data_IF_949426911996
#
_entry.id   IF_949426911996
#
_cell.length_a   1.000
_cell.length_b   1.000
_cell.length_c   1.000
_cell.angle_alpha   90.00
_cell.angle_beta   90.00
_cell.angle_gamma   90.00
#
_symmetry.space_group_name_H-M   'P 1'
#
loop_
_entity.id
_entity.type
_entity.pdbx_description
1 polymer ?
#
# COMPACT_ATOMS: atom_id res chain seq x y z
N UNK A 1 10.29 10.03 2.40
CA UNK A 1 9.52 9.81 2.94
C UNK A 1 9.34 8.52 3.71
N UNK A 2 8.54 8.35 4.48
CA UNK A 2 8.33 7.20 4.93
C UNK A 2 7.30 6.12 4.52
N UNK A 3 6.69 5.26 3.92
CA UNK A 3 5.58 4.65 3.52
C UNK A 3 4.76 4.42 5.05
N UNK A 4 2.80 4.16 4.55
CA UNK A 4 2.51 4.17 5.89
C UNK A 4 2.57 3.17 7.26
N UNK A 5 3.03 2.29 6.59
CA UNK A 5 3.31 1.32 7.36
C UNK A 5 4.87 2.00 8.74
N UNK A 6 5.66 2.34 8.05
CA UNK A 6 6.98 3.27 8.35
C UNK A 6 6.50 4.09 9.36
N UNK A 7 5.57 4.80 8.44
CA UNK A 7 4.63 6.25 9.51
C UNK A 7 4.28 5.65 10.63
N UNK A 8 3.23 4.77 10.80
CA UNK A 8 3.10 3.82 11.87
C UNK A 8 3.75 3.35 12.78
N UNK A 9 4.77 3.11 12.74
CA UNK A 9 6.26 2.62 13.24
C UNK A 9 6.87 3.38 14.08
N UNK A 10 6.90 4.75 13.38
CA UNK A 10 7.27 6.15 13.99
C UNK A 10 6.83 6.54 14.73
N UNK A 11 5.48 6.49 14.91
CA UNK A 11 4.44 7.48 15.53
C UNK A 11 4.71 6.01 17.20
N UNK A 12 4.13 4.48 16.85
CA UNK A 12 4.25 3.77 18.12
C UNK A 12 5.39 4.32 18.50
N UNK A 13 6.46 4.47 18.26
CA UNK A 13 8.01 4.64 18.57
C UNK A 13 7.92 5.74 19.97
N UNK A 14 7.29 6.76 18.78
CA UNK A 14 7.16 7.93 19.59
C UNK A 14 6.27 8.09 20.88
N UNK A 15 4.99 7.09 20.42
CA UNK A 15 3.87 7.34 21.10
C UNK A 15 4.51 6.52 22.96
N UNK A 16 5.37 5.35 22.58
CA UNK A 16 6.16 4.60 23.39
C UNK A 16 7.31 5.25 24.84
N UNK A 17 7.94 6.22 23.97
CA UNK A 17 9.09 7.47 24.51
C UNK A 17 7.92 8.06 25.37
N UNK A 18 6.96 8.78 24.48
CA UNK A 18 5.94 10.23 25.57
C UNK A 18 5.62 9.25 26.84
N UNK A 19 4.98 8.17 26.94
CA UNK A 19 4.39 6.98 27.63
C UNK A 19 5.63 6.92 29.16
N UNK A 20 6.67 7.19 28.84
CA UNK A 20 7.91 6.65 29.48
C UNK A 20 7.78 7.75 30.75
N UNK A 21 8.40 7.50 31.81
CA UNK A 21 8.48 8.20 33.18
C UNK A 21 9.85 9.19 33.21
N UNK A 22 9.88 10.17 31.82
CA UNK A 22 10.91 10.90 31.24
C UNK A 22 10.74 12.08 31.91
N UNK A 23 11.04 12.96 32.63
CA UNK A 23 10.98 14.57 32.68
C UNK A 23 11.45 15.41 31.83
N UNK A 24 12.77 15.19 31.02
CA UNK A 24 13.36 15.85 30.49
C UNK A 24 13.71 15.61 29.24
N UNK A 25 13.43 16.27 28.16
CA UNK A 25 13.46 16.44 26.61
C UNK A 25 14.90 15.55 26.48
N UNK A 26 15.81 16.10 26.88
CA UNK A 26 17.56 15.31 26.54
C UNK A 26 16.87 13.64 26.69
N UNK A 27 16.32 13.34 28.21
CA UNK A 27 16.23 12.25 28.19
C UNK A 27 14.92 11.44 26.82
N UNK A 28 13.87 12.15 26.88
CA UNK A 28 13.33 12.00 26.04
C UNK A 28 13.72 12.09 24.22
N UNK A 29 14.56 12.88 24.07
CA UNK A 29 15.63 12.80 22.78
C UNK A 29 16.41 11.00 22.73
N UNK A 30 16.72 11.37 23.51
CA UNK A 30 17.76 10.03 23.62
C UNK A 30 17.15 8.53 23.97
N UNK A 31 16.29 8.46 24.46
CA UNK A 31 14.98 7.59 24.35
C UNK A 31 14.69 6.84 22.89
N UNK A 32 14.10 7.92 22.78
CA UNK A 32 13.60 7.41 20.82
C UNK A 32 15.05 6.64 20.10
N UNK A 33 16.31 7.07 20.31
CA UNK A 33 17.25 6.90 19.63
C UNK A 33 18.10 5.49 20.38
N UNK A 34 17.86 5.07 21.20
CA UNK A 34 18.18 4.09 21.80
C UNK A 34 16.81 3.07 21.35
N UNK A 35 16.10 3.61 22.02
CA UNK A 35 14.43 2.33 21.13
C UNK A 35 14.18 1.78 20.21
N UNK A 36 14.23 2.65 18.64
CA UNK A 36 15.05 2.14 17.94
C UNK A 36 15.52 1.54 17.56
N UNK A 37 17.19 1.48 18.22
CA UNK A 37 17.69 0.51 18.04
C UNK A 37 17.47 -0.73 19.10
N UNK A 38 17.07 -0.77 19.89
CA UNK A 38 16.60 -1.66 20.79
C UNK A 38 15.37 -2.36 20.61
N UNK A 39 14.32 -1.93 19.29
CA UNK A 39 13.31 -3.05 18.89
C UNK A 39 13.47 -3.81 18.59
N UNK A 40 14.64 -4.91 18.13
CA UNK A 40 14.85 -6.13 17.32
C UNK A 40 15.26 -7.20 18.92
N UNK A 41 16.08 -6.45 19.82
CA UNK A 41 16.85 -7.33 20.42
C UNK A 41 16.72 -7.42 21.99
N UNK A 42 15.79 -5.97 22.21
CA UNK A 42 16.16 -5.29 23.56
C UNK A 42 17.28 -4.49 23.83
N UNK A 43 18.12 -4.08 23.07
CA UNK A 43 19.41 -3.90 22.92
C UNK A 43 19.49 -2.55 22.33
N UNK A 44 20.09 -1.85 22.64
CA UNK A 44 20.60 -0.51 21.44
C UNK A 44 21.63 -0.42 21.61
N UNK A 45 22.47 -0.12 21.11
CA UNK A 45 23.63 0.23 21.19
C UNK A 45 24.12 1.76 20.61
N UNK A 46 24.73 2.23 21.16
CA UNK A 46 25.47 3.70 21.16
C UNK A 46 26.53 4.06 21.70
N UNK A 47 26.95 4.57 20.53
CA UNK A 47 28.75 5.12 20.72
C UNK A 47 28.70 6.29 21.27
N UNK A 48 29.85 6.65 21.90
CA UNK A 48 29.76 8.46 22.41
C UNK A 48 29.58 9.52 21.33
N UNK A 49 30.46 8.75 20.47
CA UNK A 49 29.81 9.94 18.79
C UNK A 49 28.29 10.26 18.98
N UNK A 50 27.70 8.99 18.76
CA UNK A 50 26.44 9.04 18.83
C UNK A 50 25.25 9.85 19.95
N UNK A 51 26.01 9.58 21.34
CA UNK A 51 25.49 10.96 22.05
C UNK A 51 26.31 12.35 21.75
N UNK A 52 27.25 12.67 22.01
CA UNK A 52 27.29 13.80 20.73
C UNK A 52 26.74 14.56 20.33
N UNK A 53 26.42 13.61 18.83
CA UNK A 53 25.85 14.06 17.93
C UNK A 53 24.36 14.09 18.28
N UNK A 54 23.82 14.04 19.35
CA UNK A 54 22.30 14.35 20.09
C UNK A 54 22.51 15.44 20.59
N UNK A 55 23.45 16.71 20.59
CA UNK A 55 23.59 17.44 21.24
C UNK A 55 22.67 18.01 22.73
N UNK A 56 22.77 16.82 23.82
CA UNK A 56 22.01 17.26 24.66
C UNK A 56 22.72 18.24 25.12
N UNK A 57 21.54 19.04 26.22
CA UNK A 57 22.15 19.90 27.49
C UNK A 57 22.53 19.28 28.67
N UNK A 58 22.16 18.25 28.57
CA UNK A 58 22.29 17.19 30.36
C UNK A 58 22.67 15.95 29.84
N UNK A 59 23.62 15.50 28.97
CA UNK A 59 23.77 13.74 28.30
C UNK A 59 23.69 13.25 29.89
N UNK A 60 24.40 13.22 31.15
CA UNK A 60 24.53 12.57 32.18
C UNK A 60 23.08 12.70 32.76
N UNK A 61 22.69 13.48 33.15
CA UNK A 61 20.59 13.46 33.49
C UNK A 61 19.94 12.75 33.27
N UNK A 62 20.14 12.78 31.53
CA UNK A 62 19.75 12.12 30.42
C UNK A 62 19.52 10.54 30.62
N UNK A 63 21.10 10.15 30.69
CA UNK A 63 20.84 8.83 31.49
C UNK A 63 20.54 7.89 32.31
N UNK A 64 20.75 9.31 33.83
CA UNK A 64 20.30 8.82 34.72
C UNK A 64 18.77 8.65 34.79
N UNK A 65 17.99 9.52 34.02
CA UNK A 65 16.74 9.55 33.58
C UNK A 65 16.35 8.22 32.43
N UNK A 66 16.86 7.52 32.05
CA UNK A 66 16.78 6.18 31.28
C UNK A 66 16.49 4.81 32.61
N UNK A 67 18.16 4.84 33.09
CA UNK A 67 18.53 4.24 34.52
C UNK A 67 17.24 4.35 34.90
N UNK A 68 16.75 5.18 35.88
CA UNK A 68 15.68 5.67 36.62
C UNK A 68 14.24 5.49 36.16
N UNK A 69 14.20 5.19 34.68
CA UNK A 69 12.95 4.33 33.84
C UNK A 69 13.54 3.17 33.60
N UNK A 70 14.30 2.41 34.36
CA UNK A 70 14.65 0.78 34.80
C UNK A 70 15.54 0.24 33.13
N UNK A 71 16.11 0.99 32.58
CA UNK A 71 17.10 0.92 31.72
C UNK A 71 18.41 0.40 32.26
N UNK A 72 19.24 -0.60 31.80
CA UNK A 72 20.29 -0.80 31.97
C UNK A 72 21.19 -0.07 31.13
N UNK A 73 22.42 0.66 31.56
CA UNK A 73 23.63 0.97 30.58
C UNK A 73 24.55 0.39 31.41
N UNK A 74 25.37 -0.31 31.22
CA UNK A 74 26.60 -1.51 31.71
C UNK A 74 27.78 -1.20 31.29
N UNK A 75 28.21 -0.19 30.72
CA UNK A 75 29.35 0.77 29.75
C UNK A 75 29.19 2.22 30.43
N UNK A 76 30.59 2.83 29.96
CA UNK A 76 30.74 4.30 29.97
C UNK A 76 30.93 5.09 28.56
N UNK A 77 29.24 5.65 28.59
CA UNK A 77 29.25 6.04 27.57
C UNK A 77 30.10 7.90 27.34
N UNK A 78 29.95 8.00 28.75
CA UNK A 78 30.40 9.90 29.00
C UNK A 78 31.85 9.58 29.50
N UNK A 79 32.84 10.38 28.63
CA UNK A 79 34.42 10.36 29.10
C UNK A 79 34.74 8.64 28.56
N UNK A 80 34.05 7.44 28.16
CA UNK A 80 34.56 6.09 27.73
C UNK A 80 35.40 6.52 25.98
N UNK A 81 35.43 4.95 25.72
CA UNK A 81 36.11 5.05 24.29
C UNK A 81 35.09 5.94 23.41
N UNK A 82 34.81 6.85 22.29
CA UNK A 82 34.40 7.72 21.80
C UNK A 82 33.57 6.35 20.11
N UNK A 83 34.07 5.36 19.80
CA UNK A 83 33.36 4.35 18.96
C UNK A 83 33.21 3.10 19.28
N UNK A 84 33.42 2.43 20.51
CA UNK A 84 33.30 1.77 21.42
C UNK A 84 31.84 1.68 21.56
N UNK A 85 30.91 0.98 20.92
CA UNK A 85 29.58 0.73 20.95
C UNK A 85 29.68 0.39 22.79
N UNK A 86 28.33 0.99 23.18
CA UNK A 86 28.00 0.39 24.75
C UNK A 86 26.68 -0.03 24.56
N UNK A 87 25.86 -1.34 24.77
CA UNK A 87 24.53 -1.62 24.70
C UNK A 87 23.79 -1.64 25.64
N UNK A 88 22.81 -0.66 25.40
CA UNK A 88 21.76 -0.14 26.38
C UNK A 88 20.72 -1.08 26.51
N UNK A 89 20.48 -2.02 27.69
CA UNK A 89 19.15 -2.71 28.04
C UNK A 89 17.47 -2.20 27.67
N UNK A 90 17.00 -2.17 26.81
CA UNK A 90 15.34 -1.92 26.92
C UNK A 90 14.15 -2.90 27.50
N UNK A 91 14.45 -3.14 29.01
CA UNK A 91 13.58 -3.99 28.65
C UNK A 91 12.12 -4.63 28.33
N UNK A 92 11.58 -3.87 27.82
CA UNK A 92 9.94 -3.45 27.09
C UNK A 92 10.29 -4.00 25.95
N UNK A 93 11.63 -3.90 25.29
CA UNK A 93 11.81 -4.13 23.71
C UNK A 93 12.95 -5.78 24.21
N UNK A 94 12.99 -6.67 25.01
CA UNK A 94 13.20 -7.56 24.97
C UNK A 94 12.62 -8.68 24.61
N UNK A 95 13.15 -9.54 23.54
CA UNK A 95 12.23 -10.51 22.57
C UNK A 95 11.44 -11.60 23.52
N UNK A 96 10.03 -11.51 23.32
CA UNK A 96 9.06 -12.58 24.23
C UNK A 96 7.39 -11.86 23.86
N UNK A 97 7.17 -12.37 24.92
CA UNK A 97 5.57 -12.17 24.99
C UNK A 97 6.04 -10.55 25.64
N UNK A 98 5.36 -9.30 25.33
CA UNK A 98 5.31 -8.25 25.48
C UNK A 98 6.37 -7.20 25.48
N UNK A 99 7.10 -7.53 24.24
CA UNK A 99 7.74 -6.66 23.38
C UNK A 99 7.04 -5.27 22.61
N UNK A 100 6.98 -4.24 23.28
CA UNK A 100 6.27 -3.41 23.13
C UNK A 100 6.30 -2.60 21.48
N UNK A 101 7.23 -2.76 21.16
CA UNK A 101 7.69 -2.49 19.40
C UNK A 101 8.08 -3.42 18.74
N UNK A 102 7.57 -4.45 18.03
CA UNK A 102 8.49 -5.72 17.44
C UNK A 102 8.92 -5.01 15.55
N UNK A 103 9.58 -4.54 15.38
CA UNK A 103 10.11 -3.97 14.29
C UNK A 103 10.75 -4.76 13.53
N UNK A 104 10.45 -5.02 12.21
CA UNK A 104 11.19 -5.92 11.23
C UNK A 104 12.72 -5.23 10.98
N UNK A 105 13.25 -6.01 10.65
CA UNK A 105 14.73 -5.26 10.12
C UNK A 105 14.54 -4.36 9.50
N UNK A 106 14.01 -4.26 8.01
CA UNK A 106 13.60 -3.12 7.24
C UNK A 106 13.29 -1.86 7.70
N UNK A 107 11.73 -2.44 8.57
CA UNK A 107 11.23 -1.07 9.35
C UNK A 107 12.20 -0.29 10.08
N UNK A 108 12.63 -0.82 10.95
CA UNK A 108 13.26 -0.59 11.84
C UNK A 108 14.61 0.43 11.33
N UNK A 109 15.10 0.15 9.70
CA UNK A 109 16.49 0.62 9.52
C UNK A 109 15.75 1.74 8.74
N UNK A 110 14.53 1.68 8.16
CA UNK A 110 14.03 3.00 7.80
C UNK A 110 13.78 3.88 8.89
N UNK A 111 13.12 3.71 9.34
CA UNK A 111 12.54 4.52 10.92
C UNK A 111 13.63 5.28 11.44
N UNK A 112 14.40 4.22 11.86
CA UNK A 112 16.13 4.83 12.37
C UNK A 112 16.76 5.55 11.70
N UNK A 113 16.70 5.58 10.18
CA UNK A 113 17.45 6.33 9.18
C UNK A 113 16.71 7.64 9.12
N UNK A 114 14.92 7.66 9.36
CA UNK A 114 14.33 8.77 9.13
C UNK A 114 14.55 9.80 10.20
N UNK A 115 14.31 9.30 11.90
CA UNK A 115 14.92 9.48 13.12
C UNK A 115 16.25 10.58 12.73
N UNK A 116 17.06 9.76 12.11
CA UNK A 116 18.30 10.35 11.73
C UNK A 116 18.18 11.76 10.93
N UNK A 117 17.75 11.60 9.69
CA UNK A 117 17.65 12.77 8.66
C UNK A 117 16.66 13.95 9.57
N UNK A 118 15.49 13.47 10.27
CA UNK A 118 14.30 15.02 10.43
C UNK A 118 15.33 15.60 11.27
N UNK A 119 16.05 15.37 12.88
CA UNK A 119 17.14 15.72 13.46
C UNK A 119 18.01 16.55 12.68
N UNK A 120 18.88 15.73 11.83
CA UNK A 120 19.50 16.61 11.11
C UNK A 120 19.35 17.70 9.80
N UNK A 121 17.68 18.05 10.31
CA UNK A 121 17.25 18.49 8.68
C UNK A 121 18.08 20.25 8.70
N UNK A 122 18.48 20.95 7.85
CA UNK A 122 18.94 22.01 7.70
C UNK A 122 17.82 23.16 8.95
N UNK A 123 16.63 22.91 9.12
CA UNK A 123 15.68 23.94 9.72
C UNK A 123 15.88 23.59 11.38
N UNK A 124 16.27 21.99 11.71
CA UNK A 124 16.62 22.15 13.07
C UNK A 124 17.77 21.27 14.02
N UNK A 125 18.85 21.19 12.76
CA UNK A 125 19.99 20.60 13.28
C UNK A 125 21.07 21.41 14.18
N UNK A 126 20.60 22.66 14.28
CA UNK A 126 21.03 23.50 15.32
C UNK A 126 20.18 23.89 16.27
N UNK A 127 19.25 23.59 16.24
CA UNK A 127 18.07 23.71 17.88
C UNK A 127 18.23 22.93 18.67
N UNK A 128 17.66 23.29 19.86
CA UNK A 128 18.10 22.51 21.54
C UNK A 128 17.08 21.27 20.83
N UNK A 129 17.16 20.39 21.91
CA UNK A 129 16.68 19.01 22.18
C UNK A 129 15.36 19.04 21.64
N UNK A 130 14.87 20.38 22.23
CA UNK A 130 12.90 20.19 22.06
C UNK A 130 12.16 20.89 20.69
N UNK A 131 13.42 21.50 20.60
CA UNK A 131 13.19 21.43 18.76
C UNK A 131 13.53 20.47 17.84
N UNK A 132 14.55 19.46 18.22
CA UNK A 132 14.81 18.00 17.35
C UNK A 132 13.74 16.89 17.99
N UNK A 133 13.07 17.38 19.13
CA UNK A 133 11.95 16.13 19.69
C UNK A 133 10.64 16.64 18.46
N UNK A 134 10.13 17.79 19.13
CA UNK A 134 9.33 18.29 18.40
C UNK A 134 8.98 18.27 16.41
N UNK A 135 10.03 18.05 15.93
CA UNK A 135 10.38 18.20 14.35
C UNK A 135 9.71 16.70 14.22
N UNK A 136 10.26 15.71 15.21
CA UNK A 136 10.16 13.98 15.12
C UNK A 136 8.27 13.83 15.19
N UNK A 137 7.69 14.40 15.88
CA UNK A 137 6.46 14.07 16.72
C UNK A 137 5.84 14.79 15.12
N UNK A 138 6.15 15.93 15.29
CA UNK A 138 5.33 16.59 14.06
C UNK A 138 5.50 16.31 12.58
N UNK A 139 6.85 15.59 11.98
CA UNK A 139 6.90 15.13 10.98
C UNK A 139 6.14 13.61 10.62
N UNK A 140 6.18 12.86 11.87
CA UNK A 140 5.82 11.76 11.54
C UNK A 140 4.04 11.96 11.88
N UNK A 141 3.29 13.13 12.04
CA UNK A 141 1.71 12.97 11.88
C UNK A 141 1.35 14.20 10.93
N UNK A 142 2.17 14.07 10.13
CA UNK A 142 1.98 14.93 9.26
C UNK A 142 1.76 13.48 7.84
N UNK A 143 0.51 14.38 7.12
CA UNK A 143 0.13 13.95 6.17
C UNK A 143 0.57 13.78 4.59
N UNK A 144 0.65 13.63 3.16
CA UNK A 144 0.97 13.54 1.93
C UNK A 144 0.88 14.46 1.56
N UNK A 145 0.15 15.69 1.53
CA UNK A 145 -0.25 16.86 1.60
C UNK A 145 0.19 17.94 2.23
N UNK A 146 0.69 17.28 3.42
CA UNK A 146 2.12 18.15 4.46
C UNK A 146 1.21 18.70 5.88
N UNK A 147 0.28 18.10 5.81
CA UNK A 147 -1.22 18.62 6.78
C UNK A 147 -0.73 17.73 7.95
N UNK A 148 -0.60 18.29 9.37
CA UNK A 148 -0.81 17.48 10.04
C UNK A 148 -1.66 17.92 11.47
N UNK A 149 -1.87 17.24 12.27
CA UNK A 149 -2.39 17.15 13.74
C UNK A 149 -1.27 17.08 15.09
N UNK A 150 -1.39 17.46 15.81
CA UNK A 150 -0.12 17.47 16.87
C UNK A 150 -0.90 16.65 17.72
N UNK A 151 -0.09 15.30 18.28
CA UNK A 151 -0.74 14.37 18.95
C UNK A 151 -1.03 14.98 20.10
N UNK A 152 -1.99 14.67 21.14
CA UNK A 152 -2.08 14.31 22.43
C UNK A 152 -0.98 14.46 23.15
N UNK A 153 -0.26 13.31 22.87
CA UNK A 153 1.04 13.00 23.72
C UNK A 153 2.41 13.39 22.89
N UNK A 154 2.23 14.67 22.44
CA UNK A 154 3.55 15.62 22.21
C UNK A 154 3.84 16.45 23.43
N UNK A 155 4.92 15.84 24.16
CA UNK A 155 5.59 16.61 25.30
C UNK A 155 5.77 17.68 25.72
N UNK A 156 4.86 18.43 26.57
CA UNK A 156 4.35 19.72 26.73
C UNK A 156 5.91 20.62 26.54
N UNK A 157 6.90 20.32 26.51
CA UNK A 157 8.39 20.92 26.87
C UNK A 157 8.48 21.10 25.34
N UNK A 158 8.14 20.59 24.18
CA UNK A 158 8.10 20.70 23.03
C UNK A 158 7.05 21.46 22.31
N UNK A 159 6.20 22.43 22.99
CA UNK A 159 5.01 23.45 22.11
C UNK A 159 6.29 24.72 22.61
N UNK A 160 7.12 25.03 23.46
CA UNK A 160 7.62 26.50 22.85
C UNK A 160 9.06 26.36 22.32
N UNK A 161 8.94 24.98 21.31
CA UNK A 161 9.77 24.81 19.95
C UNK A 161 9.05 25.44 18.67
N UNK A 162 7.83 25.18 18.71
CA UNK A 162 6.99 25.75 17.90
C UNK A 162 7.11 27.01 16.75
N UNK A 163 7.38 27.78 17.56
CA UNK A 163 8.19 29.25 17.03
C UNK A 163 9.47 29.49 16.53
N UNK A 164 10.26 28.56 17.03
CA UNK A 164 11.26 28.50 16.28
C UNK A 164 11.48 27.23 15.41
N UNK A 165 10.45 26.26 15.10
CA UNK A 165 9.88 25.56 13.94
C UNK A 165 9.56 26.42 13.10
N UNK A 166 8.54 27.19 13.14
CA UNK A 166 7.72 28.30 12.54
C UNK A 166 9.23 29.39 11.19
N UNK A 167 9.74 29.89 12.48
CA UNK A 167 10.86 30.31 12.33
C UNK A 167 12.14 30.14 11.31
N UNK A 168 12.74 29.07 11.74
CA UNK A 168 13.32 28.07 10.91
C UNK A 168 12.26 27.66 9.04
N UNK A 169 11.35 27.37 9.35
CA UNK A 169 10.98 27.34 7.72
C UNK A 169 11.00 25.57 7.83
N UNK A 170 10.42 24.37 9.23
CA UNK A 170 10.41 23.37 9.71
C UNK A 170 8.58 22.97 9.58
N UNK A 171 8.05 24.42 10.16
CA UNK A 171 6.57 24.31 10.15
C UNK A 171 6.44 25.77 8.82
N UNK A 172 5.11 25.60 8.15
CA UNK A 172 4.92 26.67 7.18
C UNK A 172 4.47 27.49 7.95
N UNK A 173 3.29 27.03 8.52
CA UNK A 173 1.79 27.61 9.13
C UNK A 173 1.27 26.31 10.62
N UNK A 174 0.04 27.10 11.40
CA UNK A 174 0.17 26.62 12.68
C UNK A 174 -1.28 27.27 12.94
N UNK A 175 -1.97 26.55 13.10
CA UNK A 175 -3.11 26.90 13.53
C UNK A 175 -4.21 26.17 14.82
N UNK A 176 -3.76 26.50 15.45
CA UNK A 176 -4.31 25.45 17.31
C UNK A 176 -3.63 24.69 16.85
N UNK A 177 -4.25 23.39 17.22
CA UNK A 177 -3.62 21.71 16.84
C UNK A 177 -2.99 21.76 15.17
N UNK A 178 -3.69 22.15 14.39
CA UNK A 178 -3.24 21.76 13.01
C UNK A 178 -2.20 22.96 12.44
N UNK A 179 -1.07 21.63 11.38
CA UNK A 179 -0.11 22.58 11.34
C UNK A 179 0.03 22.64 9.85
N UNK A 180 1.34 22.79 9.16
CA UNK A 180 1.45 22.03 7.77
C UNK A 180 3.17 21.86 7.74
N UNK A 181 4.06 21.42 7.39
CA UNK A 181 5.26 21.22 7.06
C UNK A 181 5.75 22.22 6.61
N UNK A 182 6.88 22.55 6.36
CA UNK A 182 7.90 23.17 5.00
C UNK A 182 7.71 22.82 3.93
N UNK A 183 7.56 23.09 2.91
CA UNK A 183 7.99 22.53 1.77
C UNK A 183 9.39 21.65 1.66
N UNK A 184 10.62 22.13 2.02
CA UNK A 184 11.82 21.69 1.88
C UNK A 184 11.95 20.53 2.93
N UNK A 185 11.25 20.32 3.78
CA UNK A 185 10.77 19.38 4.43
C UNK A 185 9.88 18.42 4.43
N UNK A 186 9.42 18.29 3.09
CA UNK A 186 8.25 17.43 2.83
C UNK A 186 8.47 15.88 2.90
N UNK A 187 10.38 15.59 2.19
CA UNK A 187 10.77 14.32 2.37
C UNK A 187 10.85 13.49 3.41
N UNK A 188 10.25 14.32 4.80
CA UNK A 188 10.38 13.74 5.70
C UNK A 188 8.93 13.49 6.51
N UNK A 189 7.94 13.85 5.77
CA UNK A 189 6.29 13.36 6.02
C UNK A 189 6.18 11.52 6.54
N UNK A 190 5.84 11.57 7.53
CA UNK A 190 4.97 10.07 8.02
C UNK A 190 3.77 9.70 7.51
N UNK A 191 3.67 10.30 6.37
CA UNK A 191 1.86 10.06 5.69
C UNK A 191 1.14 9.51 6.91
N UNK A 192 0.87 10.32 7.72
CA UNK A 192 0.10 10.02 8.93
C UNK A 192 -1.33 9.75 7.80
N UNK A 193 -2.12 9.09 8.03
CA UNK A 193 -3.61 9.08 7.93
C UNK A 193 -4.40 9.86 8.83
N UNK A 194 -5.66 10.20 8.73
CA UNK A 194 -6.82 11.01 9.65
C UNK A 194 -7.09 9.42 10.01
N UNK A 195 -8.00 9.73 11.55
CA UNK A 195 -8.60 8.77 11.91
C UNK A 195 -9.97 8.81 10.94
N UNK A 196 -10.81 9.39 10.34
CA UNK A 196 -11.79 9.18 8.90
C UNK A 196 -11.12 8.53 7.83
N UNK A 197 -10.01 8.75 7.34
CA UNK A 197 -9.21 8.22 6.42
C UNK A 197 -8.98 6.84 6.70
N UNK A 198 -8.97 6.38 8.07
CA UNK A 198 -8.46 4.64 8.92
C UNK A 198 -9.65 4.25 8.58
N UNK A 199 -11.21 4.82 9.25
CA UNK A 199 -12.25 4.27 9.38
C UNK A 199 -12.83 3.78 7.85
N UNK A 200 -12.58 4.99 7.18
CA UNK A 200 -12.55 4.44 5.83
C UNK A 200 -12.38 3.20 4.84
N UNK A 201 -11.30 3.31 5.12
CA UNK A 201 -10.30 2.14 4.71
C UNK A 201 -10.73 0.95 5.51
N UNK A 202 -11.14 0.83 6.72
CA UNK A 202 -11.56 -0.40 7.98
C UNK A 202 -12.89 -0.88 6.81
N UNK A 203 -13.75 0.41 7.07
CA UNK A 203 -15.16 -0.11 6.49
C UNK A 203 -15.29 -0.90 5.06
N UNK A 204 -14.46 -0.22 4.12
CA UNK A 204 -14.20 -0.70 2.39
C UNK A 204 -13.73 -2.24 2.79
N UNK A 205 -12.61 -2.63 3.31
CA UNK A 205 -12.15 -3.69 3.82
C UNK A 205 -13.11 -4.78 4.49
N UNK A 206 -13.97 -4.59 5.33
CA UNK A 206 -15.20 -5.04 5.67
C UNK A 206 -16.25 -5.59 5.02
N UNK A 207 -16.75 -4.46 4.37
CA UNK A 207 -17.92 -4.28 2.69
C UNK A 207 -16.87 -5.85 1.77
N UNK A 208 -15.36 -5.73 1.36
CA UNK A 208 -15.16 -6.37 1.21
C UNK A 208 -14.72 -7.54 1.50
N UNK A 209 -14.96 -7.95 2.98
CA UNK A 209 -14.83 -9.65 3.68
C UNK A 209 -16.30 -10.22 3.26
N UNK A 210 -17.15 -9.22 3.78
CA UNK A 210 -18.26 -9.32 3.52
C UNK A 210 -18.72 -9.94 2.20
N UNK A 211 -18.26 -9.15 0.70
CA UNK A 211 -18.97 -9.43 -0.38
C UNK A 211 -18.00 -10.67 -0.75
N UNK A 212 -16.63 -11.28 -0.27
CA UNK A 212 -16.32 -12.57 -0.58
C UNK A 212 -16.65 -13.64 0.48
N UNK A 213 -16.92 -13.47 1.66
CA UNK A 213 -17.79 -14.74 2.03
C UNK A 213 -18.99 -15.00 1.61
N UNK A 214 -19.93 -13.78 1.24
CA UNK A 214 -21.12 -14.32 0.50
C UNK A 214 -20.72 -14.74 -0.37
N UNK A 215 -19.80 -14.24 -1.54
CA UNK A 215 -20.01 -15.06 -2.95
C UNK A 215 -19.30 -16.45 -2.58
N UNK A 216 -18.32 -16.50 -1.74
CA UNK A 216 -17.79 -18.65 -1.01
C UNK A 216 -19.61 -18.88 -0.12
N UNK A 217 -20.04 -17.85 0.23
CA UNK A 217 -21.20 -18.87 0.46
C UNK A 217 -22.42 -19.43 -0.43
N UNK A 218 -21.96 -19.05 -2.12
CA UNK A 218 -22.54 -19.33 -2.38
C UNK A 218 -21.91 -20.79 -3.74
N UNK A 219 -21.52 -22.00 -2.96
CA UNK A 219 -20.67 -21.96 -3.78
C UNK A 219 -21.18 -22.73 -4.76
N UNK A 220 -20.13 -22.82 -5.48
CA UNK A 220 -20.65 -22.88 -7.21
C UNK A 220 -20.61 -24.75 -6.80
N UNK A 221 -21.64 -25.74 -6.61
CA UNK A 221 -21.63 -27.22 -6.49
C UNK A 221 -20.59 -27.64 -8.13
N UNK A 222 -19.53 -28.42 -7.88
CA UNK A 222 -18.94 -28.96 -8.39
C UNK A 222 -19.22 -29.62 -9.93
N UNK A 223 -18.43 -28.76 -11.06
CA UNK A 223 -19.28 -29.42 -12.59
C UNK A 223 -18.77 -30.59 -12.25
N UNK A 224 -20.19 -30.98 -12.47
CA UNK A 224 -20.11 -32.90 -12.99
C UNK A 224 -20.59 -32.92 -14.35
N UNK A 225 -20.51 -33.93 -15.77
CA UNK A 225 -20.55 -34.43 -16.76
C UNK A 225 -22.38 -34.09 -17.26
N UNK A 226 -22.66 -34.44 -15.76
CA UNK A 226 -24.36 -34.52 -15.99
C UNK A 226 -24.83 -33.16 -16.07
N UNK A 227 -24.51 -32.30 -14.52
CA UNK A 227 -24.76 -31.15 -14.98
C UNK A 227 -24.62 -30.11 -15.89
N UNK A 228 -23.39 -30.32 -16.54
CA UNK A 228 -22.52 -29.76 -17.60
C UNK A 228 -23.51 -30.09 -18.85
N UNK A 229 -24.01 -31.39 -19.35
CA UNK A 229 -25.08 -31.61 -20.17
C UNK A 229 -26.73 -31.02 -19.87
N UNK A 230 -26.88 -30.92 -18.41
CA UNK A 230 -28.06 -30.77 -18.52
C UNK A 230 -28.74 -29.23 -18.86
N UNK A 231 -27.58 -28.30 -18.43
CA UNK A 231 -26.81 -26.65 -18.55
C UNK A 231 -27.13 -26.85 -20.51
N UNK A 232 -25.81 -27.56 -20.99
CA UNK A 232 -26.12 -27.24 -22.31
C UNK A 232 -27.66 -27.67 -23.00
N UNK A 233 -28.30 -28.57 -22.31
CA UNK A 233 -29.56 -28.63 -23.17
C UNK A 233 -31.07 -27.13 -23.05
N UNK A 234 -30.42 -26.82 -22.07
CA UNK A 234 -31.08 -25.38 -21.51
C UNK A 234 -30.88 -24.13 -22.30
N UNK A 235 -29.75 -23.96 -23.20
CA UNK A 235 -28.71 -22.63 -23.25
C UNK A 235 -29.75 -22.56 -25.25
N UNK A 236 -29.90 -21.42 -25.30
CA UNK A 236 -29.65 -20.85 -26.70
C UNK A 236 -28.96 -22.08 -27.74
N UNK A 237 -29.83 -22.25 -29.07
CA UNK A 237 -28.51 -22.78 -30.11
C UNK A 237 -27.27 -22.06 -30.66
N UNK A 238 -27.45 -20.41 -30.23
CA UNK A 238 -26.50 -20.22 -30.71
C UNK A 238 -25.27 -19.42 -29.44
N UNK A 239 -25.70 -20.19 -28.43
CA UNK A 239 -24.70 -20.34 -26.82
C UNK A 239 -24.06 -21.51 -27.44
N UNK A 240 -24.77 -22.42 -27.54
CA UNK A 240 -24.43 -24.17 -27.46
C UNK A 240 -22.92 -24.33 -28.47
N UNK A 241 -23.47 -23.20 -29.45
CA UNK A 241 -22.15 -23.27 -30.64
C UNK A 241 -20.46 -22.63 -29.78
N UNK A 242 -21.26 -21.84 -29.55
CA UNK A 242 -19.94 -21.32 -28.71
C UNK A 242 -19.45 -21.57 -27.82
N UNK A 243 -20.30 -22.37 -26.72
CA UNK A 243 -19.53 -23.42 -25.98
C UNK A 243 -19.14 -24.65 -26.54
N UNK A 244 -19.80 -25.42 -27.86
CA UNK A 244 -18.35 -26.46 -28.28
C UNK A 244 -17.29 -25.94 -29.00
N UNK A 245 -16.96 -24.31 -29.32
CA UNK A 245 -16.21 -24.00 -30.26
C UNK A 245 -15.51 -24.23 -29.76
N UNK A 246 -15.61 -23.79 -27.42
CA UNK A 246 -14.15 -23.94 -26.67
C UNK A 246 -14.26 -25.11 -26.13
N UNK A 247 -14.57 -25.58 -26.34
CA UNK A 247 -14.73 -27.01 -25.70
C UNK A 247 -14.10 -27.88 -26.65
N UNK A 248 -13.92 -27.98 -28.02
CA UNK A 248 -13.17 -28.33 -29.22
C UNK A 248 -12.03 -27.82 -29.58
N UNK A 249 -11.52 -26.48 -28.85
CA UNK A 249 -10.64 -25.59 -29.46
C UNK A 249 -9.65 -26.52 -29.12
N UNK A 250 -8.67 -26.88 -30.75
CA UNK A 250 -7.38 -27.50 -30.58
C UNK A 250 -6.09 -27.21 -29.80
N UNK A 251 -6.10 -25.15 -30.04
CA UNK A 251 -4.86 -24.81 -29.75
C UNK A 251 -5.74 -24.35 -28.55
N UNK A 252 -6.31 -24.29 -27.27
CA UNK A 252 -6.65 -24.17 -26.57
C UNK A 252 -6.70 -25.18 -25.35
N UNK A 253 -7.49 -26.19 -25.47
CA UNK A 253 -6.94 -27.61 -25.08
C UNK A 253 -7.27 -27.35 -23.72
N UNK A 254 -8.94 -26.69 -23.23
CA UNK A 254 -9.29 -26.43 -21.88
C UNK A 254 -9.58 -28.02 -21.02
N UNK A 255 -9.25 -28.12 -20.18
CA UNK A 255 -9.58 -29.23 -18.94
C UNK A 255 -11.38 -28.66 -19.02
N UNK A 256 -12.02 -29.90 -18.97
CA UNK A 256 -13.32 -30.07 -18.76
C UNK A 256 -13.82 -29.23 -17.61
N UNK A 257 -13.64 -29.62 -15.90
CA UNK A 257 -13.80 -28.91 -15.01
C UNK A 257 -13.39 -27.09 -15.37
N UNK A 258 -12.70 -27.06 -16.41
CA UNK A 258 -12.44 -24.93 -16.45
C UNK A 258 -13.28 -25.10 -17.48
N UNK A 259 -13.69 -25.43 -18.60
CA UNK A 259 -14.82 -24.90 -19.13
C UNK A 259 -16.19 -24.97 -18.68
N UNK A 260 -16.63 -26.15 -18.20
CA UNK A 260 -18.20 -26.16 -17.22
C UNK A 260 -18.38 -25.12 -15.90
N UNK A 261 -16.86 -25.00 -15.16
CA UNK A 261 -17.14 -24.30 -13.95
C UNK A 261 -17.39 -22.80 -14.45
N UNK A 262 -16.88 -22.57 -15.61
CA UNK A 262 -16.69 -20.78 -15.89
C UNK A 262 -18.00 -20.58 -16.48
N UNK A 263 -18.65 -21.31 -17.43
CA UNK A 263 -19.95 -21.19 -18.15
C UNK A 263 -21.25 -21.51 -16.57
N UNK A 264 -20.70 -22.24 -15.76
CA UNK A 264 -21.77 -22.71 -14.92
C UNK A 264 -21.85 -21.30 -13.63
N UNK A 265 -20.60 -21.39 -13.10
CA UNK A 265 -20.25 -19.46 -12.29
C UNK A 265 -20.77 -18.43 -12.30
N UNK A 266 -21.92 -17.96 -11.72
CA UNK A 266 -22.24 -16.36 -11.98
C UNK A 266 -20.75 -15.58 -11.75
N UNK A 267 -20.37 -15.05 -12.52
CA UNK A 267 -19.54 -13.56 -11.93
C UNK A 267 -19.94 -13.23 -10.26
N UNK A 268 -18.37 -13.17 -10.13
CA UNK A 268 -18.59 -12.62 -8.36
C UNK A 268 -18.93 -11.04 -8.67
N UNK A 269 -19.73 -10.36 -7.76
CA UNK A 269 -19.67 -8.68 -8.22
C UNK A 269 -18.75 -7.80 -7.63
N UNK A 270 -17.74 -8.51 -6.56
CA UNK A 270 -16.82 -8.06 -5.49
C UNK A 270 -16.43 -6.55 -6.14
N UNK A 271 -16.41 -5.33 -5.55
CA UNK A 271 -16.23 -4.28 -6.09
C UNK A 271 -14.48 -4.46 -5.86
N UNK A 272 -13.70 -3.35 -6.85
CA UNK A 272 -12.89 -3.16 -7.17
C UNK A 272 -11.88 -2.76 -6.22
N UNK A 273 -10.57 -2.55 -5.32
CA UNK A 273 -10.04 -1.66 -4.36
C UNK A 273 -9.37 -0.44 -5.21
N UNK A 274 -9.84 0.79 -4.83
CA UNK A 274 -9.17 1.83 -5.00
C UNK A 274 -8.12 1.95 -5.95
N UNK A 275 -7.06 1.04 -4.76
CA UNK A 275 -6.01 1.26 -5.10
C UNK A 275 -5.65 0.93 -6.62
N UNK A 276 -6.72 -0.34 -6.91
CA UNK A 276 -6.72 -0.54 -8.72
C UNK A 276 -7.01 0.51 -9.50
N UNK A 277 -7.46 1.30 -8.97
CA UNK A 277 -8.56 2.33 -9.59
C UNK A 277 -7.29 3.02 -10.30
N UNK A 278 -6.38 3.31 -9.19
CA UNK A 278 -5.56 4.39 -9.47
C UNK A 278 -4.07 3.61 -10.23
N UNK A 279 -3.90 2.66 -10.43
CA UNK A 279 -3.18 1.62 -11.05
C UNK A 279 -3.81 1.83 -12.50
N UNK A 280 -4.77 2.01 -12.59
CA UNK A 280 -6.02 1.69 -14.07
C UNK A 280 -5.57 2.87 -14.61
N UNK A 281 -5.16 3.72 -14.01
CA UNK A 281 -5.27 5.21 -14.61
C UNK A 281 -3.57 5.47 -15.15
N UNK A 282 -2.61 5.55 -14.08
CA UNK A 282 -0.76 4.97 -14.62
C UNK A 282 -1.24 3.84 -15.88
N UNK A 283 -1.84 2.88 -15.76
CA UNK A 283 -1.61 1.96 -17.03
C UNK A 283 -2.57 2.24 -18.49
N UNK A 284 -3.28 3.05 -18.25
CA UNK A 284 -4.15 3.91 -19.46
C UNK A 284 -3.26 4.99 -20.30
N UNK A 285 -2.50 5.92 -19.23
CA UNK A 285 -1.62 6.59 -19.82
C UNK A 285 -0.77 6.05 -20.48
N UNK A 286 -0.16 5.13 -20.25
CA UNK A 286 0.81 4.17 -20.92
C UNK A 286 0.11 3.32 -21.91
N UNK A 287 -0.52 3.26 -22.67
CA UNK A 287 -1.77 2.74 -23.51
C UNK A 287 -2.22 3.13 -24.49
N UNK A 288 -2.02 3.75 -24.32
CA UNK A 288 -3.72 5.25 -25.57
C UNK A 288 -3.64 4.36 -26.57
N UNK A 289 -3.31 3.46 -27.37
CA UNK A 289 -3.61 2.38 -28.37
C UNK A 289 -4.72 0.94 -28.33
N UNK A 290 -4.69 0.92 -26.71
CA UNK A 290 -5.07 -0.35 -26.10
C UNK A 290 -6.48 -0.65 -26.49
N UNK A 291 -7.39 0.01 -27.26
CA UNK A 291 -8.46 -0.31 -27.64
C UNK A 291 -8.95 -1.26 -28.92
N UNK A 292 -8.23 -0.19 -29.70
CA UNK A 292 -7.76 -0.48 -30.99
C UNK A 292 -7.09 -2.12 -31.21
N UNK A 293 -5.80 -2.09 -30.34
CA UNK A 293 -4.66 -3.14 -30.39
C UNK A 293 -5.87 -4.33 -29.91
N UNK A 294 -6.83 -4.20 -28.72
CA UNK A 294 -7.88 -4.97 -27.97
C UNK A 294 -8.52 -5.91 -29.08
N UNK A 295 -9.31 -5.06 -30.26
CA UNK A 295 -10.20 -5.25 -30.95
C UNK A 295 -9.43 -6.12 -32.36
N UNK A 296 -8.09 -5.37 -32.42
CA UNK A 296 -7.81 -6.92 -33.71
C UNK A 296 -7.13 -7.54 -33.20
N UNK A 297 -6.86 -8.00 -32.46
CA UNK A 297 -6.68 -9.32 -31.45
C UNK A 297 -7.54 -9.72 -31.24
N UNK A 298 -8.44 -9.50 -30.91
CA UNK A 298 -9.90 -10.65 -30.79
C UNK A 298 -10.54 -11.12 -32.06
N UNK A 299 -9.75 -10.31 -33.30
CA UNK A 299 -10.65 -10.71 -34.59
C UNK A 299 -9.62 -11.62 -34.93
N UNK A 300 -7.96 -11.53 -34.86
CA UNK A 300 -7.02 -12.79 -34.74
C UNK A 300 -7.36 -13.73 -34.15
N UNK A 301 -7.19 -13.64 -33.12
CA UNK A 301 -7.57 -14.87 -31.96
C UNK A 301 -9.10 -15.28 -32.71
N UNK A 302 -9.97 -14.75 -32.83
CA UNK A 302 -11.46 -15.42 -33.29
C UNK A 302 -10.75 -16.40 -34.33
N UNK A 303 -10.21 -15.61 -35.20
CA UNK A 303 -10.20 -16.66 -36.64
C UNK A 303 -8.95 -17.92 -36.79
N UNK A 304 -8.30 -17.87 -35.54
CA UNK A 304 -7.47 -18.97 -34.98
C UNK A 304 -7.80 -19.82 -34.28
N UNK A 305 -8.78 -19.91 -33.67
CA UNK A 305 -9.68 -19.96 -32.57
C UNK A 305 -11.41 -20.62 -32.83
N UNK A 306 -11.95 -20.16 -33.67
CA UNK A 306 -12.82 -20.00 -33.73
C UNK A 306 -13.97 -19.17 -32.66
N UNK A 307 -13.39 -18.54 -31.71
CA UNK A 307 -14.02 -18.23 -30.52
C UNK A 307 -13.37 -17.49 -29.66
N UNK A 308 -13.94 -16.53 -29.05
CA UNK A 308 -13.02 -15.06 -28.61
C UNK A 308 -12.33 -15.26 -27.43
N UNK A 309 -11.58 -14.57 -27.17
CA UNK A 309 -10.46 -14.85 -25.97
C UNK A 309 -10.94 -14.68 -24.67
N UNK A 310 -10.70 -15.12 -23.72
CA UNK A 310 -11.18 -14.80 -22.38
C UNK A 310 -10.58 -13.45 -21.47
N UNK A 311 -10.90 -12.88 -20.87
CA UNK A 311 -10.31 -11.14 -20.16
C UNK A 311 -8.63 -11.86 -20.41
N UNK A 312 -8.65 -12.84 -19.78
CA UNK A 312 -6.90 -13.21 -19.47
C UNK A 312 -6.33 -13.69 -20.52
N UNK A 313 -6.28 -14.25 -21.93
CA UNK A 313 -6.20 -14.64 -23.11
C UNK A 313 -5.65 -13.27 -23.64
N UNK A 314 -6.51 -12.37 -23.68
CA UNK A 314 -6.47 -11.07 -24.48
C UNK A 314 -5.51 -10.05 -23.58
N UNK A 315 -5.58 -10.32 -22.36
CA UNK A 315 -4.08 -9.59 -21.47
C UNK A 315 -2.98 -10.29 -21.88
N UNK A 316 -2.93 -11.33 -21.86
CA UNK A 316 -1.55 -12.44 -22.22
C UNK A 316 -1.04 -11.85 -23.53
N UNK A 317 -1.83 -11.59 -24.33
CA UNK A 317 -1.78 -12.17 -25.84
C UNK A 317 -1.30 -10.49 -26.07
N UNK A 318 -1.84 -9.07 -25.83
CA UNK A 318 -1.03 -7.83 -25.52
C UNK A 318 0.07 -7.74 -25.03
N UNK A 319 0.91 -8.71 -24.14
CA UNK A 319 1.60 -8.34 -23.18
C UNK A 319 1.41 -7.86 -21.87
N UNK A 320 0.04 -7.77 -21.62
CA UNK A 320 -0.12 -7.10 -20.27
C UNK A 320 -0.40 -8.27 -19.01
N UNK A 321 0.97 -8.96 -19.63
CA UNK A 321 0.81 -10.41 -18.48
C UNK A 321 1.32 -9.61 -16.58
N UNK A 322 1.33 -8.67 -16.69
CA UNK A 322 1.92 -8.50 -14.96
C UNK A 322 0.89 -7.80 -14.60
N UNK A 323 -0.34 -7.65 -15.24
CA UNK A 323 -1.81 -6.99 -14.54
C UNK A 323 -2.47 -8.08 -13.38
N UNK A 324 -2.56 -7.50 -12.18
CA UNK A 324 -3.53 -8.16 -11.35
C UNK A 324 -4.53 -8.59 -11.82
N UNK A 325 -5.51 -9.40 -11.23
CA UNK A 325 -6.75 -10.19 -12.00
C UNK A 325 -7.72 -9.15 -12.07
N UNK A 326 -8.13 -8.20 -10.79
CA UNK A 326 -8.61 -7.19 -10.29
C UNK A 326 -8.73 -5.71 -11.90
N UNK A 327 -7.18 -5.69 -11.43
CA UNK A 327 -7.08 -4.60 -12.91
C UNK A 327 -7.42 -4.78 -14.48
N UNK A 328 -7.02 -6.38 -14.34
CA UNK A 328 -7.13 -7.00 -15.91
C UNK A 328 -9.22 -6.41 -16.24
N UNK A 329 -9.82 -7.27 -14.81
CA UNK A 329 -11.45 -6.92 -14.57
C UNK A 329 -11.61 -5.37 -15.35
N UNK A 330 -11.04 -4.40 -15.11
CA UNK A 330 -11.14 -2.98 -14.80
C UNK A 330 -11.05 -2.39 -16.38
N UNK A 331 -9.22 -3.19 -16.61
CA UNK A 331 -9.25 -2.45 -17.59
C UNK A 331 -10.13 -3.29 -19.30
N UNK A 332 -10.51 -4.23 -19.35
CA UNK A 332 -11.64 -5.24 -20.02
C UNK A 332 -12.79 -4.60 -19.88
N UNK A 333 -13.51 -3.82 -18.83
CA UNK A 333 -14.59 -3.30 -18.58
C UNK A 333 -14.56 -1.80 -18.93
N UNK A 334 -13.31 -1.11 -19.30
CA UNK A 334 -13.37 -0.20 -19.29
C UNK A 334 -13.52 0.14 -21.22
N UNK A 335 -12.58 -1.57 -21.94
CA UNK A 335 -12.70 -1.70 -23.30
C UNK A 335 -13.83 -1.89 -23.54
N UNK A 336 -15.18 -2.21 -22.93
CA UNK A 336 -16.46 -2.80 -22.96
C UNK A 336 -17.36 -1.48 -22.98
N UNK A 337 -17.34 -0.52 -21.94
CA UNK A 337 -17.71 0.48 -21.89
C UNK A 337 -17.92 1.59 -22.94
N UNK A 338 -16.50 1.75 -23.39
CA UNK A 338 -16.23 2.61 -24.86
C UNK A 338 -16.27 2.29 -25.66
N UNK A 339 -16.85 0.81 -26.07
CA UNK A 339 -17.42 0.24 -27.32
C UNK A 339 -16.16 -0.30 -28.31
N UNK A 340 -15.00 -0.72 -27.67
CA UNK A 340 -13.82 -1.09 -28.62
C UNK A 340 -14.01 -2.61 -28.65
N UNK A 341 -14.64 -3.12 -27.57
CA UNK A 341 -15.30 -4.43 -27.22
C UNK A 341 -16.63 -4.44 -27.18
N UNK A 342 -16.43 -5.82 -27.18
CA UNK A 342 -18.57 -6.24 -26.76
C UNK A 342 -18.17 -7.73 -26.92
N UNK A 343 -18.94 -8.21 -25.49
CA UNK A 343 -19.46 -9.35 -25.14
C UNK A 343 -20.71 -9.82 -25.51
N UNK A 344 -20.80 -11.41 -24.31
CA UNK A 344 -21.99 -11.89 -24.72
C UNK A 344 -22.18 -11.93 -22.84
N UNK A 345 -22.08 -11.18 -22.17
CA UNK A 345 -22.25 -11.25 -20.82
C UNK A 345 -23.06 -12.29 -20.18
N UNK A 346 -23.14 -13.31 -19.23
CA UNK A 346 -21.80 -13.27 -18.39
C UNK A 346 -20.83 -14.31 -18.89
N UNK A 347 -20.91 -14.35 -20.43
CA UNK A 347 -20.54 -16.30 -21.43
C UNK A 347 -19.23 -15.91 -21.13
N UNK A 348 -18.43 -16.68 -20.53
CA UNK A 348 -17.05 -16.51 -20.72
C UNK A 348 -16.21 -16.37 -22.40
N UNK A 349 -15.13 -16.03 -22.57
CA UNK A 349 -14.70 -16.48 -24.30
C UNK A 349 -15.55 -15.56 -25.16
N UNK A 350 -16.44 -14.86 -24.92
CA UNK A 350 -17.21 -14.23 -26.06
C UNK A 350 -16.84 -13.01 -26.67
N UNK A 351 -15.48 -12.10 -25.76
CA UNK A 351 -15.34 -10.83 -26.43
C UNK A 351 -14.55 -10.74 -27.89
N UNK A 352 -15.10 -9.93 -28.65
CA UNK A 352 -15.24 -9.73 -29.88
C UNK A 352 -15.24 -8.04 -30.30
N UNK A 353 -14.97 -7.82 -31.34
CA UNK A 353 -14.92 -6.08 -31.97
C UNK A 353 -16.21 -5.71 -31.30
N UNK A 354 -16.04 -4.48 -30.36
CA UNK A 354 -17.44 -3.97 -30.45
C UNK A 354 -18.17 -2.75 -31.72
N UNK A 355 -18.66 -1.51 -31.10
CA UNK A 355 -19.00 -0.62 -32.03
C UNK A 355 -18.11 0.67 -32.45
N UNK A 356 -16.95 0.38 -31.57
CA UNK A 356 -15.66 1.72 -31.93
C UNK A 356 -14.90 1.44 -32.99
N UNK A 357 -14.79 0.02 -32.72
CA UNK A 357 -14.08 -1.09 -33.50
C UNK A 357 -14.69 -1.12 -34.83
N UNK A 358 -15.78 -1.39 -34.99
CA UNK A 358 -16.48 -1.18 -36.19
C UNK A 358 -16.80 -0.22 -36.95
N UNK A 359 -16.52 0.85 -36.18
CA UNK A 359 -16.96 2.02 -37.32
C UNK A 359 -15.41 2.59 -37.73
N UNK A 360 -14.28 2.08 -36.79
CA UNK A 360 -13.01 1.93 -37.59
C UNK A 360 -12.71 1.24 -38.38
N UNK A 361 -13.52 -0.08 -39.03
CA UNK A 361 -13.31 -0.69 -40.16
C UNK A 361 -12.86 -2.30 -39.43
N UNK A 362 -12.27 -2.46 -38.27
CA UNK A 362 -12.25 -3.52 -37.57
C UNK A 362 -13.53 -5.01 -36.98
N UNK A 363 -13.98 -5.33 -37.86
CA UNK A 363 -14.69 -6.49 -38.25
C UNK A 363 -14.38 -7.62 -37.99
N UNK A 364 -14.97 -9.08 -37.80
CA UNK A 364 -14.98 -9.93 -37.31
C UNK A 364 -15.14 -10.42 -39.39
N UNK A 365 -14.43 -11.46 -39.52
CA UNK A 365 -14.68 -12.12 -40.80
C UNK A 365 -16.31 -12.89 -40.86
N UNK A 366 -16.57 -12.12 -42.01
CA UNK A 366 -18.21 -12.38 -42.70
C UNK A 366 -19.17 -11.24 -42.25
N UNK A 367 -18.97 -10.18 -41.24
CA UNK A 367 -19.55 -9.35 -40.70
C UNK A 367 -18.85 -8.39 -41.82
N UNK A 368 -17.89 -8.13 -42.13
CA UNK A 368 -17.94 -6.83 -43.21
C UNK A 368 -18.34 -6.96 -45.15
N UNK A 369 -18.80 -8.63 -45.04
CA UNK A 369 -19.86 -9.14 -46.39
C UNK A 369 -20.99 -8.57 -46.45
N UNK A 370 -21.79 -8.38 -45.06
CA UNK A 370 -23.11 -8.03 -45.18
C UNK A 370 -23.61 -6.58 -44.91
N UNK A 371 -22.69 -5.45 -44.73
CA UNK A 371 -22.61 -4.28 -44.40
C UNK A 371 -22.51 -3.73 -45.52
N UNK A 372 -22.52 -4.04 -46.91
CA UNK A 372 -22.04 -3.67 -48.45
C UNK A 372 -23.27 -4.02 -49.07
N UNK A 373 -24.60 -4.77 -49.02
CA UNK A 373 -25.48 -5.25 -49.77
C UNK A 373 -26.54 -3.75 -49.34
#
# INVERSE_FOLDING_TARGET
>A
MLTYRQGEAARTLLSYVAALPLTSVDAQLLAVVVAIRAARTGVGNLTGTDLRSLRLEDPEGALAELVAAGWEVPGQLIGGDQDKPVGIVVPDMAPGPGHVLPLGKEARSRVSGWSMRTRLAKPVRKGSPAVRLAALFLAAHSSAELVGHAPAELPVACYGAVPTLLEKGFLAEVSGQTYRLGAAVGHLAGMFRTPEELAALAQEEEERRAAREAAAALQPQEATPERWAEWKSGISPVLLRHVEAVEQCPLCRFPFGRVANAFLTSPSSVPAPRTVLDAYGTWRDAHPDCGREAALFTVAFRTEHGHGPSYNQLCRGLGWKKLSRALRGIVVGSLLAEGWLTDTSPVPWTLRPGKTAHAQGIVLPGQAARGKR
#
